data_IF_359499306091
#
_entry.id   IF_359499306091
#
_cell.length_a   1.000
_cell.length_b   1.000
_cell.length_c   1.000
_cell.angle_alpha   90.00
_cell.angle_beta   90.00
_cell.angle_gamma   90.00
#
_symmetry.space_group_name_H-M   'P 1'
#
loop_
_entity.id
_entity.type
_entity.pdbx_description
1 polymer ?
#
# COMPACT_ATOMS: atom_id res chain seq x y z
N UNK A 1 4.84 -0.36 36.13
CA UNK A 1 4.66 -2.40 36.74
C UNK A 1 4.52 -3.02 38.20
N UNK A 2 5.08 -2.15 39.33
CA UNK A 2 4.75 -2.23 40.60
C UNK A 2 4.66 -3.73 40.83
N UNK A 3 4.33 -4.23 41.14
CA UNK A 3 4.24 -5.67 41.45
C UNK A 3 3.62 -6.61 40.30
N UNK A 4 3.24 -6.70 39.40
CA UNK A 4 2.41 -7.06 38.66
C UNK A 4 3.93 -7.84 37.67
N UNK A 5 3.13 -9.03 37.89
CA UNK A 5 4.02 -10.13 36.61
C UNK A 5 4.60 -10.27 35.66
N UNK A 6 6.08 -9.74 34.97
CA UNK A 6 6.28 -9.93 33.74
C UNK A 6 6.25 -11.24 32.90
N UNK A 7 5.18 -11.15 32.37
CA UNK A 7 4.98 -12.35 31.48
C UNK A 7 6.14 -12.05 30.05
N UNK A 8 6.20 -13.44 29.40
CA UNK A 8 6.81 -13.46 28.25
C UNK A 8 5.76 -12.88 26.58
N UNK A 9 6.34 -11.88 26.26
CA UNK A 9 5.65 -10.80 24.88
C UNK A 9 5.45 -11.83 23.96
N UNK A 10 4.06 -12.50 24.19
CA UNK A 10 3.45 -14.19 23.24
C UNK A 10 2.43 -13.39 22.87
N UNK A 11 2.01 -13.68 21.67
CA UNK A 11 0.45 -13.44 21.17
C UNK A 11 0.11 -14.31 21.61
N UNK A 12 -1.56 -14.08 21.66
CA UNK A 12 -2.62 -15.26 21.85
C UNK A 12 -2.61 -16.44 20.76
N UNK A 13 -2.19 -16.00 19.35
CA UNK A 13 -2.11 -16.76 18.53
C UNK A 13 -1.45 -18.06 18.73
N UNK A 14 0.11 -17.77 19.46
CA UNK A 14 0.88 -19.44 19.75
C UNK A 14 0.29 -20.23 20.48
N UNK A 15 -0.94 -19.92 21.45
CA UNK A 15 -1.34 -20.66 22.31
C UNK A 15 -1.53 -22.13 21.09
N UNK A 16 -2.02 -23.12 22.19
CA UNK A 16 -2.52 -24.24 21.56
C UNK A 16 -4.30 -24.14 21.34
N UNK A 17 -4.52 -24.10 20.41
CA UNK A 17 -5.87 -23.95 19.59
C UNK A 17 -6.64 -25.36 19.94
N UNK A 18 -6.02 -26.38 19.94
CA UNK A 18 -6.78 -27.81 20.47
C UNK A 18 -7.06 -28.15 21.84
N UNK A 19 -6.38 -27.68 23.13
CA UNK A 19 -6.98 -27.37 24.33
C UNK A 19 -7.66 -26.55 24.94
N UNK A 20 -8.75 -26.95 25.65
CA UNK A 20 -10.19 -26.50 26.09
C UNK A 20 -9.82 -25.39 26.63
N UNK A 21 -9.67 -24.27 26.25
CA UNK A 21 -9.51 -23.15 27.39
C UNK A 21 -10.75 -22.52 27.76
N UNK A 22 -10.83 -21.84 28.99
CA UNK A 22 -11.85 -21.72 29.64
C UNK A 22 -12.50 -20.58 29.16
N UNK A 23 -11.82 -19.55 28.33
CA UNK A 23 -12.19 -18.70 27.38
C UNK A 23 -11.55 -19.27 26.00
N UNK A 24 -11.91 -19.93 24.64
CA UNK A 24 -11.83 -19.95 23.90
C UNK A 24 -11.11 -18.65 22.91
N UNK A 25 -11.83 -18.17 23.03
CA UNK A 25 -11.57 -16.90 22.01
C UNK A 25 -10.73 -16.16 22.45
N UNK A 26 -10.01 -15.93 23.96
CA UNK A 26 -8.72 -15.39 24.07
C UNK A 26 -7.55 -16.59 24.28
N UNK A 27 -8.26 -17.67 24.46
CA UNK A 27 -7.26 -18.68 24.90
C UNK A 27 -6.80 -18.85 26.09
N UNK A 28 -7.40 -18.29 27.25
CA UNK A 28 -7.05 -18.13 28.46
C UNK A 28 -7.99 -19.12 29.64
N UNK A 29 -7.00 -19.23 30.35
CA UNK A 29 -7.62 -20.14 31.48
C UNK A 29 -7.80 -19.10 33.08
N UNK A 30 -9.03 -19.65 33.85
CA UNK A 30 -9.72 -19.03 34.81
C UNK A 30 -8.32 -18.81 35.96
N UNK A 31 -8.12 -17.56 36.61
CA UNK A 31 -6.81 -17.67 37.34
C UNK A 31 -5.69 -17.53 36.78
N UNK A 32 -5.35 -17.71 35.38
CA UNK A 32 -4.15 -17.92 34.94
C UNK A 32 -3.86 -16.19 35.04
N UNK A 33 -2.52 -15.40 35.42
CA UNK A 33 -2.09 -14.15 35.41
C UNK A 33 -2.19 -13.62 34.00
N UNK A 34 -2.53 -12.55 33.51
CA UNK A 34 -3.14 -12.13 32.29
C UNK A 34 -1.50 -11.20 32.06
N UNK A 35 -1.11 -10.97 30.95
CA UNK A 35 0.20 -10.24 30.11
C UNK A 35 -0.44 -8.81 30.45
N UNK A 36 0.72 -7.76 30.79
CA UNK A 36 0.25 -6.81 31.04
C UNK A 36 -0.25 -5.61 29.67
N UNK A 37 0.23 -5.90 28.77
CA UNK A 37 -0.30 -5.62 27.42
C UNK A 37 -1.11 -6.63 26.49
N UNK A 38 -1.56 -7.15 27.21
CA UNK A 38 -3.15 -8.33 26.88
C UNK A 38 -3.80 -7.54 25.51
N UNK A 39 -4.44 -6.60 26.13
CA UNK A 39 -4.82 -5.79 24.75
C UNK A 39 -4.59 -5.63 23.14
N UNK A 40 -3.15 -6.16 23.24
CA UNK A 40 -2.58 -5.90 21.91
C UNK A 40 -2.43 -7.35 21.68
N UNK A 41 -1.79 -7.95 22.84
CA UNK A 41 -1.76 -9.47 21.83
C UNK A 41 -3.04 -10.50 21.96
N UNK A 42 -4.34 -9.63 22.05
CA UNK A 42 -5.08 -10.34 21.72
C UNK A 42 -5.25 -11.28 20.38
N UNK A 43 -6.29 -12.10 19.97
CA UNK A 43 -6.12 -13.11 17.98
C UNK A 43 -6.61 -11.60 17.25
N UNK A 44 -7.42 -11.25 17.43
CA UNK A 44 -7.55 -9.98 16.80
C UNK A 44 -6.66 -8.85 16.21
N UNK A 45 -6.02 -8.50 17.12
CA UNK A 45 -4.55 -7.40 16.81
C UNK A 45 -3.10 -7.89 16.73
N UNK A 46 -1.81 -7.64 17.68
CA UNK A 46 -0.61 -8.34 17.23
C UNK A 46 -0.21 -9.77 17.04
N UNK A 47 0.36 -9.80 16.08
CA UNK A 47 0.93 -11.71 16.14
C UNK A 47 2.28 -11.55 16.13
N UNK A 48 2.43 -12.45 17.17
CA UNK A 48 4.10 -12.95 17.46
C UNK A 48 4.50 -14.28 16.61
N UNK A 49 3.66 -15.35 16.48
CA UNK A 49 3.70 -16.55 15.93
C UNK A 49 4.95 -16.16 14.68
N UNK A 50 5.54 -17.81 14.98
CA UNK A 50 7.21 -17.31 14.21
C UNK A 50 6.95 -17.71 12.92
N UNK A 51 7.41 -16.31 11.74
CA UNK A 51 7.25 -16.57 10.32
C UNK A 51 8.11 -17.94 9.72
N UNK A 52 7.69 -18.31 8.71
CA UNK A 52 8.98 -19.15 8.09
C UNK A 52 10.21 -18.62 7.58
N UNK A 53 10.19 -17.21 7.39
CA UNK A 53 11.31 -16.07 6.77
C UNK A 53 11.64 -15.49 7.84
N UNK A 54 12.80 -15.36 8.43
CA UNK A 54 12.96 -14.19 9.13
C UNK A 54 12.67 -12.45 8.30
N UNK A 55 12.44 -11.48 9.95
CA UNK A 55 11.76 -10.07 9.86
C UNK A 55 12.69 -9.64 8.95
N UNK A 56 14.18 -9.23 8.97
CA UNK A 56 15.11 -8.56 8.53
C UNK A 56 15.34 -9.16 6.89
N UNK A 57 15.09 -10.23 6.21
CA UNK A 57 14.93 -10.62 5.25
C UNK A 57 13.47 -10.08 4.48
N UNK A 58 12.42 -10.35 5.10
CA UNK A 58 11.00 -9.90 4.60
C UNK A 58 10.62 -8.20 3.86
N UNK A 59 11.53 -7.55 5.12
CA UNK A 59 11.80 -6.27 5.34
C UNK A 59 12.77 -5.89 4.05
N UNK A 60 13.82 -6.80 3.58
CA UNK A 60 14.93 -6.23 2.84
C UNK A 60 14.45 -6.48 1.49
N UNK A 61 13.55 -7.99 1.38
CA UNK A 61 13.01 -7.85 0.03
C UNK A 61 11.89 -6.74 -0.88
N UNK A 62 11.28 -6.53 0.11
CA UNK A 62 9.57 -5.54 -0.01
C UNK A 62 10.46 -4.37 -0.48
N UNK A 63 11.36 -3.68 0.60
CA UNK A 63 11.69 -1.97 0.29
C UNK A 63 13.11 -2.36 -1.16
N UNK A 64 13.71 -3.72 -1.48
CA UNK A 64 14.27 -3.83 -2.59
C UNK A 64 12.78 -3.30 -4.16
N UNK A 65 12.11 -4.43 -3.58
CA UNK A 65 11.17 -4.54 -4.66
C UNK A 65 10.78 -2.93 -4.93
N UNK A 66 10.19 -2.48 -3.86
CA UNK A 66 9.45 -1.27 -4.07
C UNK A 66 10.37 -0.10 -4.80
N UNK A 67 11.12 0.03 -3.96
CA UNK A 67 12.39 0.94 -4.78
C UNK A 67 12.79 0.85 -5.92
N UNK A 68 13.25 -0.66 -6.23
CA UNK A 68 13.33 -1.10 -8.11
C UNK A 68 11.97 -0.56 -8.89
N UNK A 69 10.85 -0.72 -8.21
CA UNK A 69 9.66 -0.55 -8.98
C UNK A 69 9.61 0.95 -9.23
N UNK A 70 9.24 1.44 -7.76
CA UNK A 70 9.33 3.41 -8.28
C UNK A 70 10.57 3.92 -8.95
N UNK A 71 11.80 3.51 -8.97
CA UNK A 71 13.09 3.50 -9.62
C UNK A 71 12.76 3.61 -11.36
N UNK A 72 12.04 2.26 -11.82
CA UNK A 72 11.67 1.82 -12.96
C UNK A 72 10.90 3.03 -13.81
N UNK A 73 9.48 2.93 -12.59
CA UNK A 73 8.37 3.79 -13.28
C UNK A 73 8.95 5.59 -13.18
N UNK A 74 10.50 5.85 -12.58
CA UNK A 74 10.75 7.05 -12.97
C UNK A 74 11.56 7.72 -14.02
N UNK A 75 12.34 6.07 -14.64
CA UNK A 75 13.07 5.92 -16.24
C UNK A 75 12.00 5.78 -16.96
N UNK A 76 10.78 5.30 -16.84
CA UNK A 76 9.69 5.08 -18.12
C UNK A 76 9.05 6.44 -18.02
N UNK A 77 9.20 7.68 -17.04
CA UNK A 77 8.63 8.80 -17.43
C UNK A 77 10.00 9.78 -17.93
N UNK A 78 11.04 9.54 -17.84
CA UNK A 78 12.12 9.98 -18.40
C UNK A 78 12.34 9.37 -20.23
N UNK A 79 12.07 8.15 -20.19
CA UNK A 79 12.05 7.48 -21.83
C UNK A 79 10.32 7.00 -22.00
N UNK A 80 9.60 7.88 -21.89
CA UNK A 80 8.63 7.52 -22.74
C UNK A 80 8.25 7.06 -23.68
N UNK A 81 7.81 5.74 -24.15
CA UNK A 81 7.04 5.08 -25.11
C UNK A 81 5.73 5.32 -25.75
N UNK A 82 6.25 6.36 -27.04
CA UNK A 82 5.01 6.81 -28.02
C UNK A 82 5.18 5.94 -29.08
N UNK A 83 3.75 6.24 -30.29
CA UNK A 83 3.79 6.13 -31.34
C UNK A 83 4.44 6.87 -32.19
N UNK A 84 4.98 6.71 -33.67
CA UNK A 84 5.30 7.35 -34.13
C UNK A 84 4.64 8.05 -34.88
N UNK A 85 4.14 9.14 -34.62
CA UNK A 85 2.65 9.32 -35.55
C UNK A 85 3.06 11.01 -34.79
N UNK A 86 2.88 11.79 -35.90
CA UNK A 86 2.83 13.61 -35.50
C UNK A 86 1.37 13.46 -34.75
N UNK A 87 1.60 14.90 -33.77
CA UNK A 87 0.48 15.44 -33.14
C UNK A 87 -0.76 15.36 -34.02
N UNK A 88 -2.07 14.45 -33.12
CA UNK A 88 -3.51 14.52 -33.76
C UNK A 88 -3.72 16.26 -34.07
N UNK A 89 -4.01 16.78 -35.45
CA UNK A 89 -4.41 17.80 -36.32
C UNK A 89 -6.29 17.64 -36.42
N UNK A 90 -6.74 19.14 -35.71
CA UNK A 90 -8.13 18.84 -35.61
C UNK A 90 -8.12 20.59 -36.12
N UNK A 91 -9.63 20.46 -36.72
CA UNK A 91 -10.03 21.70 -37.83
C UNK A 91 -10.27 23.21 -36.58
N UNK A 92 -10.69 24.00 -37.14
CA UNK A 92 -11.51 25.31 -36.47
C UNK A 92 -10.44 25.82 -35.52
N UNK A 93 -9.20 26.28 -35.44
CA UNK A 93 -8.03 26.62 -34.94
C UNK A 93 -8.09 25.37 -33.77
N UNK A 94 -7.66 24.35 -33.69
CA UNK A 94 -7.73 23.28 -32.33
C UNK A 94 -8.80 23.01 -31.47
N UNK A 95 -10.58 23.33 -32.57
CA UNK A 95 -11.34 22.74 -31.75
C UNK A 95 -12.32 24.16 -30.85
N UNK A 96 -11.67 25.40 -30.75
CA UNK A 96 -11.41 26.48 -30.03
C UNK A 96 -12.98 27.03 -29.00
N UNK A 97 -13.93 26.76 -30.40
CA UNK A 97 -15.04 27.24 -29.91
C UNK A 97 -16.14 25.90 -29.19
N UNK A 98 -15.52 24.49 -29.23
CA UNK A 98 -15.78 23.51 -28.62
C UNK A 98 -14.87 23.12 -27.13
N UNK A 99 -14.02 23.86 -27.51
CA UNK A 99 -12.83 23.20 -26.31
C UNK A 99 -13.37 24.72 -25.14
N UNK A 100 -14.27 25.31 -25.12
CA UNK A 100 -14.72 26.63 -24.61
C UNK A 100 -14.23 27.80 -24.71
N UNK A 101 -13.46 27.63 -25.82
CA UNK A 101 -12.98 29.39 -26.14
C UNK A 101 -14.21 30.69 -26.25
N UNK A 102 -13.32 31.44 -25.74
CA UNK A 102 -14.28 33.03 -25.80
C UNK A 102 -14.57 33.34 -26.91
N UNK A 103 -16.56 33.21 -27.27
CA UNK A 103 -16.75 33.65 -28.93
C UNK A 103 -16.39 34.88 -29.21
N UNK A 104 -15.79 35.77 -28.01
CA UNK A 104 -15.41 37.53 -28.69
C UNK A 104 -14.42 37.73 -28.79
N UNK A 105 -13.32 36.30 -28.46
CA UNK A 105 -11.78 37.03 -28.75
C UNK A 105 -11.36 35.78 -30.39
N UNK A 106 -10.96 36.57 -31.25
CA UNK A 106 -10.16 35.82 -32.04
C UNK A 106 -9.21 35.06 -31.83
N UNK A 107 -9.24 33.49 -31.84
CA UNK A 107 -8.45 32.56 -31.27
C UNK A 107 -6.73 32.90 -32.17
N UNK A 108 -5.48 32.36 -32.02
CA UNK A 108 -4.39 32.21 -32.91
C UNK A 108 -4.85 31.32 -33.85
N UNK A 109 -4.82 31.76 -35.27
CA UNK A 109 -4.35 30.89 -36.23
C UNK A 109 -4.04 29.56 -36.33
N UNK A 110 -4.78 28.51 -36.51
CA UNK A 110 -4.08 27.23 -36.58
C UNK A 110 -4.48 26.47 -38.02
N UNK A 111 -3.46 26.43 -38.76
CA UNK A 111 -3.99 25.89 -40.21
C UNK A 111 -2.86 24.40 -40.68
N UNK A 112 -3.60 23.76 -40.99
CA UNK A 112 -3.00 22.14 -41.20
C UNK A 112 -3.50 22.13 -42.85
N UNK A 113 -2.45 21.66 -43.22
CA UNK A 113 -1.89 21.62 -44.78
C UNK A 113 -2.18 19.99 -45.41
N UNK A 114 -2.53 19.47 -46.16
CA UNK A 114 -2.20 18.08 -46.74
C UNK A 114 -0.76 17.96 -47.33
N UNK A 115 -0.52 16.25 -46.70
CA UNK A 115 1.22 16.05 -46.89
C UNK A 115 1.43 15.46 -48.12
#
# INVERSE_FOLDING_TARGET
>A
YGDYPMLPNKSAHERDPWYQWDQPDVRHNWGQPMHWDFDMYIRNRVDTSPTPVPWHIMRKHFLIFLGTMLIMFGIGEIYPSYRPVGPKQYPFNDLYLEKGGDPNKEPPVVTHYEI
#
